data_IF_779159785202
#
_entry.id   IF_779159785202
#
_cell.length_a   1.000
_cell.length_b   1.000
_cell.length_c   1.000
_cell.angle_alpha   90.00
_cell.angle_beta   90.00
_cell.angle_gamma   90.00
#
_symmetry.space_group_name_H-M   'P 1'
#
loop_
_entity.id
_entity.type
_entity.pdbx_description
1 polymer ?
#
# COMPACT_ATOMS: atom_id res chain seq x y z
N UNK A 1 24.52 1.38 17.61
CA UNK A 1 24.57 0.65 16.28
C UNK A 1 24.46 0.33 15.01
N UNK A 2 23.31 0.52 14.72
CA UNK A 2 22.32 0.62 13.14
C UNK A 2 23.32 1.77 12.02
N UNK A 3 23.08 3.18 13.26
CA UNK A 3 23.91 4.27 12.46
C UNK A 3 25.08 4.06 12.11
N UNK A 4 25.58 2.68 12.45
CA UNK A 4 26.93 2.52 11.46
C UNK A 4 27.27 1.56 10.34
N UNK A 5 25.83 1.14 10.33
CA UNK A 5 25.81 0.35 9.05
C UNK A 5 25.32 1.14 7.55
N UNK A 6 26.05 1.83 7.15
CA UNK A 6 25.69 2.72 6.09
C UNK A 6 25.70 2.21 4.77
N UNK A 7 26.14 0.72 4.69
CA UNK A 7 25.46 -0.45 3.52
C UNK A 7 24.80 -1.18 3.61
N UNK A 8 23.72 -0.93 4.66
CA UNK A 8 22.99 -1.89 5.14
C UNK A 8 21.99 -1.62 3.85
N UNK A 9 21.23 -2.50 2.82
CA UNK A 9 20.18 -2.50 2.17
C UNK A 9 18.96 -2.89 2.84
N UNK A 10 18.92 -4.19 3.95
CA UNK A 10 17.47 -4.51 4.40
C UNK A 10 17.71 -4.63 5.97
N UNK A 11 16.69 -4.00 6.52
CA UNK A 11 16.56 -4.11 7.93
C UNK A 11 15.10 -5.09 8.34
N UNK A 12 15.58 -6.18 8.86
CA UNK A 12 13.87 -6.76 8.91
C UNK A 12 14.03 -6.98 10.72
N UNK A 13 13.59 -6.54 11.40
CA UNK A 13 13.38 -6.92 13.29
C UNK A 13 11.97 -8.23 12.79
N UNK A 14 12.05 -9.12 13.17
CA UNK A 14 11.20 -10.52 12.73
C UNK A 14 10.67 -10.35 14.51
N UNK A 15 11.27 -10.36 15.64
CA UNK A 15 10.88 -10.47 16.85
C UNK A 15 11.03 -9.49 17.56
N UNK A 16 10.24 -8.73 18.17
CA UNK A 16 10.03 -7.43 19.26
C UNK A 16 10.56 -7.57 20.40
N UNK A 17 11.74 -6.79 20.79
CA UNK A 17 12.88 -6.76 21.88
C UNK A 17 11.71 -6.87 23.05
N UNK A 18 10.61 -6.71 23.08
CA UNK A 18 9.52 -6.08 23.86
C UNK A 18 9.97 -6.79 25.51
N UNK A 19 10.67 -7.79 25.60
CA UNK A 19 10.76 -8.25 26.77
C UNK A 19 12.53 -8.11 27.25
N UNK A 20 12.77 -6.94 26.63
CA UNK A 20 14.48 -6.97 27.10
C UNK A 20 14.24 -5.47 27.70
N UNK A 21 14.80 -5.31 29.19
CA UNK A 21 14.93 -3.61 29.69
C UNK A 21 15.60 -3.02 28.83
N UNK A 22 15.12 -2.33 27.52
CA UNK A 22 15.94 -1.30 27.09
C UNK A 22 16.40 -0.31 27.57
N UNK A 23 17.80 -0.51 27.82
CA UNK A 23 18.66 0.76 28.45
C UNK A 23 18.69 1.74 27.79
N UNK A 24 17.98 2.84 28.35
CA UNK A 24 17.52 4.09 26.91
C UNK A 24 18.93 4.85 26.40
N UNK A 25 20.04 4.94 27.80
CA UNK A 25 21.42 4.67 26.62
C UNK A 25 21.62 4.16 25.31
N UNK A 26 20.80 2.91 24.65
CA UNK A 26 21.34 2.95 23.28
C UNK A 26 20.66 3.27 22.73
N UNK A 27 19.62 4.03 22.67
CA UNK A 27 18.29 4.59 21.88
C UNK A 27 19.30 5.70 20.69
N UNK A 28 18.89 5.88 19.98
CA UNK A 28 19.49 7.25 19.26
C UNK A 28 19.46 8.43 19.87
N UNK A 29 20.03 8.96 19.82
CA UNK A 29 19.51 10.53 20.63
C UNK A 29 19.98 11.31 19.66
N UNK A 30 20.14 11.18 17.93
CA UNK A 30 20.73 12.18 17.04
C UNK A 30 19.86 11.61 15.19
N UNK A 31 19.55 12.34 14.86
CA UNK A 31 19.19 11.85 13.42
C UNK A 31 20.21 11.03 12.82
N UNK A 32 20.30 9.95 11.82
CA UNK A 32 21.04 9.20 11.37
C UNK A 32 20.54 8.65 9.99
N UNK A 33 21.16 8.56 8.66
CA UNK A 33 20.89 8.23 7.75
C UNK A 33 21.26 6.63 7.48
N UNK A 34 21.04 6.17 6.76
CA UNK A 34 21.21 5.15 5.92
C UNK A 34 20.75 4.86 4.65
N UNK A 35 21.64 5.17 3.80
CA UNK A 35 21.79 5.97 2.74
C UNK A 35 21.18 4.71 1.55
N UNK A 36 21.23 3.63 2.02
CA UNK A 36 21.27 2.31 0.81
C UNK A 36 20.30 1.71 1.43
N UNK A 37 19.52 1.51 2.48
CA UNK A 37 18.79 0.96 2.79
C UNK A 37 17.42 0.59 1.85
N UNK A 38 16.63 0.02 1.36
CA UNK A 38 16.17 0.08 0.37
C UNK A 38 14.60 -0.93 1.32
N UNK A 39 14.89 -2.27 2.05
CA UNK A 39 13.93 -2.22 2.76
C UNK A 39 13.94 -1.97 4.11
N UNK A 40 12.22 -1.69 4.69
CA UNK A 40 13.02 -1.49 6.20
C UNK A 40 11.75 -2.05 6.83
N UNK A 41 11.78 -3.12 7.68
CA UNK A 41 10.68 -4.12 8.30
C UNK A 41 10.74 -3.15 9.78
N UNK A 42 9.85 -2.46 10.19
CA UNK A 42 9.63 -2.48 11.74
C UNK A 42 8.11 -2.65 12.46
N UNK A 43 8.40 -2.94 13.62
CA UNK A 43 7.03 -3.24 14.56
C UNK A 43 6.56 -1.60 15.27
N UNK A 44 5.71 -1.31 14.55
CA UNK A 44 5.02 0.03 15.44
C UNK A 44 4.24 -0.15 16.80
N UNK A 45 4.67 0.31 17.31
CA UNK A 45 4.42 0.72 18.95
C UNK A 45 4.51 1.70 18.88
N UNK A 46 3.83 3.33 19.39
CA UNK A 46 4.58 4.06 19.69
C UNK A 46 4.40 4.75 20.75
N UNK A 47 3.77 3.80 21.62
CA UNK A 47 3.92 4.01 23.49
C UNK A 47 5.46 3.70 23.55
N UNK A 48 6.07 2.48 22.97
CA UNK A 48 8.08 2.12 23.10
C UNK A 48 8.47 2.94 22.65
N UNK A 49 9.36 3.13 23.97
CA UNK A 49 10.35 4.11 23.67
C UNK A 49 11.50 4.38 22.58
N UNK A 50 12.09 2.83 22.61
CA UNK A 50 12.41 2.21 21.38
C UNK A 50 11.94 2.84 19.63
N UNK A 51 10.69 2.16 19.74
CA UNK A 51 10.00 2.71 18.40
C UNK A 51 10.40 3.86 17.94
N UNK A 52 9.52 4.60 19.08
CA UNK A 52 9.57 6.35 19.15
C UNK A 52 11.38 6.67 18.34
N UNK A 53 11.96 6.54 19.10
CA UNK A 53 13.45 6.92 18.80
C UNK A 53 13.56 6.49 17.68
N UNK A 54 13.56 5.39 17.16
CA UNK A 54 13.84 4.86 15.53
C UNK A 54 12.85 5.59 14.50
N UNK A 55 11.76 5.67 15.24
CA UNK A 55 10.83 6.57 13.96
C UNK A 55 11.26 8.21 13.90
N UNK A 56 11.64 8.53 14.52
CA UNK A 56 11.85 10.13 15.05
C UNK A 56 13.26 10.10 14.48
N UNK A 57 14.39 9.38 14.53
CA UNK A 57 16.10 9.50 14.35
C UNK A 57 16.50 9.03 13.04
N UNK A 58 15.55 8.10 12.32
CA UNK A 58 16.19 7.08 11.26
C UNK A 58 15.71 7.91 9.85
N UNK A 59 16.93 8.76 9.10
CA UNK A 59 16.30 8.92 7.45
C UNK A 59 16.68 7.31 6.20
N UNK A 60 15.70 7.57 5.71
CA UNK A 60 15.84 6.87 5.33
C UNK A 60 15.78 7.22 3.64
N UNK A 61 16.77 8.09 2.58
CA UNK A 61 16.56 8.94 1.52
C UNK A 61 16.62 7.29 0.19
N UNK A 62 17.12 6.28 0.37
CA UNK A 62 16.63 5.30 -0.32
C UNK A 62 15.91 4.52 -0.38
N UNK A 63 14.61 4.34 0.59
CA UNK A 63 13.97 3.11 0.55
C UNK A 63 12.98 3.51 -0.29
N UNK A 64 12.54 1.88 -0.47
CA UNK A 64 11.88 1.28 -1.76
C UNK A 64 10.52 0.71 -1.12
N UNK A 65 10.57 -0.26 -0.10
CA UNK A 65 9.37 -0.99 1.01
C UNK A 65 9.59 -0.41 2.26
N UNK A 66 8.76 -0.12 2.91
CA UNK A 66 7.75 0.03 3.92
C UNK A 66 7.25 -1.25 4.13
N UNK A 67 7.61 -2.15 5.37
CA UNK A 67 6.88 -3.02 6.27
C UNK A 67 6.71 -2.12 7.58
N UNK A 68 5.53 -2.46 7.65
CA UNK A 68 4.52 -1.92 9.22
C UNK A 68 3.98 -3.45 9.51
N UNK A 69 4.69 -3.62 10.85
CA UNK A 69 3.77 -4.82 11.58
C UNK A 69 3.29 -3.87 12.92
N UNK A 70 2.30 -4.16 12.71
CA UNK A 70 1.12 -3.08 13.83
C UNK A 70 1.00 -4.61 14.86
N UNK A 71 2.16 -4.63 15.80
CA UNK A 71 1.85 -5.61 16.90
C UNK A 71 0.52 -5.61 17.89
N UNK A 72 0.27 -4.72 18.28
CA UNK A 72 -1.51 -4.42 19.26
C UNK A 72 -0.99 -2.74 19.47
N UNK A 73 -2.59 -2.54 19.81
CA UNK A 73 -2.21 -0.98 19.98
C UNK A 73 -2.90 0.08 18.97
N UNK A 74 -3.63 0.52 19.05
CA UNK A 74 -3.94 1.74 17.95
C UNK A 74 -2.99 2.84 17.76
N UNK A 75 -2.28 2.84 17.38
CA UNK A 75 -1.10 3.91 16.63
C UNK A 75 -2.06 4.95 16.44
N UNK A 76 -2.15 6.04 17.61
CA UNK A 76 -2.25 7.56 17.14
C UNK A 76 -1.59 8.19 16.59
N UNK A 77 -2.38 8.75 15.88
CA UNK A 77 -1.48 10.27 15.07
C UNK A 77 -0.34 10.37 16.07
N UNK A 78 0.79 10.35 16.45
CA UNK A 78 1.91 10.88 16.87
C UNK A 78 3.10 11.94 16.37
N UNK A 79 3.58 12.54 16.87
CA UNK A 79 4.28 13.84 16.38
C UNK A 79 5.58 13.10 15.62
N UNK A 80 6.57 12.25 16.46
CA UNK A 80 7.53 11.15 16.11
C UNK A 80 6.81 10.07 14.32
N UNK A 81 5.82 9.67 14.23
CA UNK A 81 4.87 9.27 13.35
C UNK A 81 5.20 10.43 11.78
N UNK A 82 4.35 11.65 11.87
CA UNK A 82 4.67 12.58 11.41
C UNK A 82 5.27 13.00 10.90
N UNK A 83 6.73 12.82 11.67
CA UNK A 83 8.18 13.00 11.57
C UNK A 83 9.00 12.17 11.00
N UNK A 84 8.99 10.76 10.98
CA UNK A 84 8.96 9.65 10.46
C UNK A 84 8.59 9.56 9.02
N UNK A 85 6.97 10.41 8.53
CA UNK A 85 6.55 10.26 7.41
C UNK A 85 7.24 11.37 6.65
N UNK A 86 8.25 12.41 7.12
CA UNK A 86 8.37 13.51 6.33
C UNK A 86 9.79 13.42 6.18
N UNK A 87 10.26 12.28 6.41
CA UNK A 87 11.70 11.74 6.69
C UNK A 87 11.80 10.70 5.08
N UNK A 88 10.73 10.25 4.77
CA UNK A 88 10.60 9.52 3.68
C UNK A 88 10.88 9.86 2.56
N UNK A 89 11.55 9.09 1.44
CA UNK A 89 12.18 9.33 0.19
C UNK A 89 10.92 9.57 -0.59
N UNK A 90 11.12 10.39 -1.71
CA UNK A 90 10.12 9.83 -2.78
C UNK A 90 10.54 8.56 -3.81
N UNK A 91 11.28 7.96 -3.28
CA UNK A 91 11.79 6.33 -3.72
C UNK A 91 11.10 5.61 -3.22
N UNK A 92 9.78 5.77 -2.50
CA UNK A 92 8.81 4.84 -1.64
C UNK A 92 7.85 4.38 -2.89
N UNK A 93 7.89 3.51 -2.88
CA UNK A 93 6.83 2.47 -4.01
C UNK A 93 5.96 1.47 -4.02
N UNK A 94 6.98 0.84 -2.51
CA UNK A 94 6.14 -0.41 -1.90
C UNK A 94 5.91 -0.22 -0.50
N UNK A 95 4.56 0.02 -0.04
CA UNK A 95 3.61 -0.85 1.65
C UNK A 95 3.32 -1.90 1.88
N UNK A 96 4.05 -2.53 2.32
CA UNK A 96 3.24 -3.92 3.37
C UNK A 96 2.85 -3.41 4.82
N UNK A 97 1.75 -3.98 5.16
CA UNK A 97 1.30 -3.89 6.27
C UNK A 97 0.74 -5.32 6.91
N UNK A 98 1.27 -5.63 7.87
CA UNK A 98 1.03 -7.10 8.32
C UNK A 98 0.37 -6.87 9.76
N UNK A 99 -0.34 -7.74 10.45
CA UNK A 99 -1.44 -7.65 11.67
C UNK A 99 -1.97 -6.40 11.71
N UNK A 100 -2.52 -6.05 10.45
CA UNK A 100 -3.41 -4.89 10.70
C UNK A 100 -4.81 -4.98 11.63
N UNK A 101 -4.94 -4.30 12.35
CA UNK A 101 -6.23 -4.51 13.51
C UNK A 101 -6.77 -3.13 14.17
N UNK A 102 -8.20 -3.20 13.91
CA UNK A 102 -8.99 -2.36 13.94
C UNK A 102 -8.34 -1.14 14.99
N UNK A 103 -8.79 -0.01 14.96
CA UNK A 103 -8.34 1.04 16.28
C UNK A 103 -8.11 2.91 15.37
N UNK A 104 -7.40 2.91 14.32
CA UNK A 104 -7.79 4.09 13.89
C UNK A 104 -7.64 4.08 12.27
N UNK A 105 -7.45 5.23 11.66
CA UNK A 105 -8.02 5.93 9.99
C UNK A 105 -6.51 5.61 9.78
N UNK A 106 -5.71 4.74 8.64
CA UNK A 106 -4.69 4.66 8.26
C UNK A 106 -4.40 5.85 7.27
N UNK A 107 -5.38 6.29 6.73
CA UNK A 107 -5.47 7.75 6.00
C UNK A 107 -4.84 8.48 5.61
N UNK A 108 -4.36 9.47 7.07
CA UNK A 108 -3.09 10.22 7.13
C UNK A 108 -1.94 9.77 6.98
N UNK A 109 -1.84 8.80 7.16
CA UNK A 109 -0.34 7.82 6.79
C UNK A 109 0.01 7.68 4.98
N UNK A 110 -1.27 7.77 4.74
CA UNK A 110 -1.03 7.32 2.81
C UNK A 110 -1.47 8.60 1.85
N UNK A 111 -1.40 9.15 2.64
CA UNK A 111 -1.85 10.60 1.77
C UNK A 111 -1.11 11.42 1.46
N UNK A 112 0.47 10.85 2.08
CA UNK A 112 1.83 11.32 1.50
C UNK A 112 2.63 10.99 0.26
N UNK A 113 2.20 9.25 0.04
CA UNK A 113 2.75 8.77 -1.26
C UNK A 113 2.26 8.30 -2.25
N UNK A 114 2.86 9.64 -3.09
CA UNK A 114 2.08 9.87 -4.45
C UNK A 114 2.76 8.39 -5.42
N UNK A 115 4.19 7.88 -5.01
CA UNK A 115 4.78 7.34 -5.58
C UNK A 115 4.91 5.84 -5.03
N UNK A 116 4.35 5.21 -4.57
CA UNK A 116 3.71 3.87 -4.17
C UNK A 116 2.57 3.16 -5.29
N UNK A 117 3.60 1.86 -5.60
CA UNK A 117 2.42 1.17 -6.93
C UNK A 117 1.77 0.21 -6.25
N UNK A 118 2.91 -0.26 -5.11
CA UNK A 118 2.14 -1.65 -4.26
C UNK A 118 1.73 -1.69 -3.33
N UNK A 119 0.63 -2.10 -2.63
CA UNK A 119 0.02 -2.18 -1.05
C UNK A 119 0.04 -3.63 -0.93
N UNK A 120 0.48 -4.60 0.11
CA UNK A 120 0.47 -5.83 0.37
C UNK A 120 -0.23 -5.53 1.90
N UNK A 121 -1.37 -6.33 2.23
CA UNK A 121 -2.07 -6.45 3.68
C UNK A 121 -2.09 -7.45 3.93
N UNK A 122 -0.98 -8.11 5.23
CA UNK A 122 -1.06 -9.07 5.22
C UNK A 122 -1.57 -9.75 7.09
N UNK A 123 -2.45 -10.56 7.04
CA UNK A 123 -3.06 -11.35 8.12
C UNK A 123 -3.89 -9.80 8.44
N UNK A 124 -4.56 -9.30 8.45
CA UNK A 124 -5.11 -8.02 8.49
C UNK A 124 -6.42 -8.26 8.60
N UNK A 125 -7.82 -7.85 9.58
CA UNK A 125 -9.23 -8.11 9.97
C UNK A 125 -9.64 -7.27 8.64
N UNK A 126 -10.67 -7.94 8.79
CA UNK A 126 -11.63 -7.19 7.70
C UNK A 126 -12.11 -6.35 8.04
N UNK A 127 -12.30 -5.46 9.24
CA UNK A 127 -12.84 -4.36 10.23
C UNK A 127 -11.22 -2.95 9.37
N UNK A 128 -10.38 -3.61 9.35
CA UNK A 128 -9.15 -2.53 9.28
C UNK A 128 -9.13 -2.68 7.73
N UNK A 129 -9.63 -3.72 6.81
CA UNK A 129 -9.40 -4.13 5.33
C UNK A 129 -10.63 -2.99 4.90
N UNK A 130 -11.49 -2.71 5.33
CA UNK A 130 -12.82 -2.41 5.34
C UNK A 130 -12.23 -0.64 4.86
N UNK A 131 -11.93 -0.10 6.38
CA UNK A 131 -11.35 1.23 6.57
C UNK A 131 -9.96 1.41 5.31
N UNK A 132 -9.12 0.28 5.04
CA UNK A 132 -8.43 1.03 3.94
C UNK A 132 -8.77 0.83 2.31
N UNK A 133 -10.15 0.01 2.25
CA UNK A 133 -11.11 0.56 1.12
C UNK A 133 -11.39 1.52 0.94
N UNK A 134 -12.08 2.30 2.28
CA UNK A 134 -13.14 3.45 2.33
C UNK A 134 -11.93 4.35 1.76
N UNK A 135 -10.68 4.66 2.29
CA UNK A 135 -10.06 5.52 2.65
C UNK A 135 -9.26 5.51 1.06
N UNK A 136 -9.11 4.56 0.30
CA UNK A 136 -7.98 4.32 -1.25
C UNK A 136 -9.12 4.89 -2.12
N UNK A 137 -10.83 4.24 -1.82
CA UNK A 137 -12.01 4.56 -2.29
C UNK A 137 -12.29 6.38 -2.76
N UNK A 138 -12.43 7.21 -1.26
CA UNK A 138 -12.76 8.40 -1.23
C UNK A 138 -12.35 9.11 -0.74
N UNK A 139 -11.32 8.86 -0.47
CA UNK A 139 -10.41 10.20 0.25
C UNK A 139 -9.15 10.21 -0.79
N UNK A 140 -9.11 11.99 -0.97
CA UNK A 140 -8.03 12.47 -1.94
C UNK A 140 -6.89 13.02 -0.65
N UNK A 141 -6.13 13.13 -1.22
CA UNK A 141 -4.69 13.68 -0.85
C UNK A 141 -4.34 15.13 -1.83
N UNK A 142 -3.79 16.51 -1.00
CA UNK A 142 -2.85 17.59 -2.38
C UNK A 142 -1.82 17.05 -2.44
N UNK A 143 -1.42 16.76 -3.96
CA UNK A 143 -0.67 16.95 -4.37
C UNK A 143 0.05 17.70 -5.33
N UNK A 144 1.21 18.72 -4.14
CA UNK A 144 1.40 19.77 -4.87
C UNK A 144 0.04 21.07 -4.46
N UNK A 145 -0.49 21.70 -5.53
CA UNK A 145 -1.57 22.04 -5.93
C UNK A 145 -2.84 21.51 -6.12
N UNK A 146 -2.50 20.28 -6.54
CA UNK A 146 -3.84 19.31 -7.34
C UNK A 146 -4.28 18.47 -6.34
N UNK A 147 -5.65 18.28 -6.12
CA UNK A 147 -6.62 17.44 -5.16
C UNK A 147 -6.33 15.80 -6.19
N UNK A 148 -5.69 14.59 -5.51
CA UNK A 148 -5.77 13.70 -6.05
C UNK A 148 -6.27 12.40 -5.16
N UNK A 149 -7.10 11.31 -5.64
CA UNK A 149 -7.26 9.95 -4.69
C UNK A 149 -5.62 9.57 -4.08
N UNK A 150 -5.73 9.13 -3.08
CA UNK A 150 -4.74 8.63 -1.98
C UNK A 150 -4.30 7.55 -2.54
N UNK A 151 -3.15 7.25 -2.75
CA UNK A 151 -1.86 6.73 -3.10
C UNK A 151 -2.16 6.67 -4.76
N UNK A 152 -2.24 7.79 -5.79
CA UNK A 152 -2.25 7.90 -6.55
C UNK A 152 -1.95 7.12 -7.68
N UNK A 153 -0.52 6.66 -7.57
CA UNK A 153 0.16 5.49 -8.37
C UNK A 153 -0.11 4.20 -7.91
N UNK A 154 -0.95 3.78 -7.08
CA UNK A 154 -1.35 2.61 -6.56
C UNK A 154 -1.69 1.66 -7.78
N UNK A 155 -1.19 0.72 -8.27
CA UNK A 155 -1.11 -0.26 -9.34
C UNK A 155 -1.78 -1.70 -8.74
N UNK A 156 -0.74 -2.00 -7.52
CA UNK A 156 -1.51 -3.25 -6.61
C UNK A 156 -1.92 -3.31 -5.56
N UNK A 157 -2.70 -3.96 -5.30
CA UNK A 157 -3.33 -4.66 -3.59
C UNK A 157 -3.30 -6.14 -3.83
N UNK A 158 -2.19 -6.51 -3.18
CA UNK A 158 -2.37 -7.87 -2.59
C UNK A 158 -2.82 -8.29 -0.74
N UNK A 159 -3.43 -9.09 -0.96
CA UNK A 159 -4.10 -9.39 0.70
C UNK A 159 -3.67 -11.59 0.56
N UNK A 160 -3.08 -10.97 1.72
CA UNK A 160 -2.87 -12.45 2.13
C UNK A 160 -3.21 -12.57 3.65
N UNK A 161 -3.83 -13.68 3.90
CA UNK A 161 -4.43 -14.32 5.43
C UNK A 161 -5.91 -13.46 6.03
N UNK A 162 -6.40 -13.41 5.08
CA UNK A 162 -7.49 -12.45 5.48
C UNK A 162 -7.89 -12.85 6.81
N UNK A 163 -8.16 -12.20 8.05
CA UNK A 163 -9.64 -12.41 9.04
C UNK A 163 -10.63 -11.78 9.14
N UNK A 164 -11.54 -12.79 8.57
CA UNK A 164 -12.75 -12.36 7.85
C UNK A 164 -13.23 -11.98 6.79
N UNK A 165 -14.42 -11.33 6.09
CA UNK A 165 -14.71 -11.07 5.15
C UNK A 165 -14.36 -9.52 4.61
N UNK A 166 -14.53 -9.29 3.28
CA UNK A 166 -14.27 -8.56 2.40
C UNK A 166 -15.58 -7.91 1.72
N UNK A 167 -15.45 -6.34 2.64
CA UNK A 167 -16.29 -5.87 1.67
C UNK A 167 -16.45 -5.94 0.59
N UNK A 168 -17.21 -6.80 -0.53
CA UNK A 168 -17.31 -6.43 -1.93
C UNK A 168 -17.44 -4.99 -2.58
N UNK A 169 -18.67 -4.45 -1.87
CA UNK A 169 -19.37 -2.67 -2.05
C UNK A 169 -17.69 -2.39 -2.76
N UNK A 170 -17.13 -1.95 -1.44
CA UNK A 170 -15.87 -1.49 -1.21
C UNK A 170 -14.61 -1.31 -1.81
N UNK A 171 -14.49 -3.07 -2.09
CA UNK A 171 -13.47 -3.22 -2.96
C UNK A 171 -14.07 -3.01 -4.63
N UNK A 172 -15.35 -2.62 -5.34
CA UNK A 172 -15.63 -2.15 -6.05
C UNK A 172 -15.55 -0.41 -6.72
N UNK A 173 -16.06 -0.12 -5.62
CA UNK A 173 -15.26 1.50 -5.53
C UNK A 173 -13.99 1.77 -5.16
N UNK A 174 -12.98 0.99 -4.55
CA UNK A 174 -11.53 1.37 -5.23
C UNK A 174 -11.72 0.71 -6.37
N UNK A 175 -12.11 -0.34 -7.64
CA UNK A 175 -11.58 -0.40 -8.93
C UNK A 175 -12.19 0.96 -9.45
N UNK A 176 -13.46 1.59 -9.10
CA UNK A 176 -13.52 2.66 -10.00
C UNK A 176 -12.25 4.24 -9.91
N UNK A 177 -11.43 3.61 -8.72
CA UNK A 177 -10.71 4.75 -8.59
C UNK A 177 -9.46 5.14 -9.92
N UNK A 178 -9.59 4.27 -10.59
CA UNK A 178 -8.56 3.61 -11.19
C UNK A 178 -9.18 4.57 -13.12
N UNK A 179 -10.25 4.82 -13.09
CA UNK A 179 -10.95 5.48 -13.95
C UNK A 179 -10.72 7.37 -13.68
N UNK A 180 -10.42 7.64 -12.45
CA UNK A 180 -10.77 9.05 -12.11
C UNK A 180 -9.59 9.74 -12.11
N UNK A 181 -8.48 9.34 -12.59
CA UNK A 181 -6.95 9.63 -12.49
C UNK A 181 -7.09 10.80 -13.79
N UNK A 182 -6.73 11.81 -13.20
CA UNK A 182 -6.61 13.15 -14.61
C UNK A 182 -5.26 12.34 -15.15
N UNK A 183 -5.51 11.81 -16.32
CA UNK A 183 -4.80 11.27 -17.77
C UNK A 183 -3.88 12.56 -18.14
N UNK A 184 -2.85 13.01 -17.60
CA UNK A 184 -2.03 13.93 -18.34
C UNK A 184 -1.93 13.28 -19.84
N UNK A 185 -2.38 14.57 -20.48
CA UNK A 185 -2.19 14.52 -22.02
C UNK A 185 -3.34 13.79 -22.52
N UNK A 186 -4.25 14.60 -23.34
CA UNK A 186 -5.19 13.89 -24.40
C UNK A 186 -4.98 13.08 -25.70
N UNK A 187 -5.87 12.39 -26.14
CA UNK A 187 -5.32 11.50 -27.17
C UNK A 187 -5.23 9.97 -27.27
N UNK A 188 -5.84 9.20 -27.10
CA UNK A 188 -5.70 7.54 -26.95
C UNK A 188 -5.82 7.25 -24.87
N UNK A 189 -6.45 6.42 -24.46
CA UNK A 189 -6.18 5.54 -23.48
C UNK A 189 -5.08 5.16 -23.73
N UNK A 190 -3.79 5.75 -23.55
CA UNK A 190 -2.51 5.20 -23.19
C UNK A 190 -2.96 3.71 -22.42
N UNK A 191 -1.94 2.82 -23.16
CA UNK A 191 -2.48 1.24 -21.98
C UNK A 191 -1.77 1.40 -20.70
N UNK A 192 -2.24 1.80 -19.53
CA UNK A 192 -1.70 2.28 -18.36
C UNK A 192 -2.09 0.91 -17.98
N UNK A 193 -0.74 0.41 -17.19
CA UNK A 193 -0.41 -1.02 -16.47
C UNK A 193 -2.10 -1.23 -15.53
N UNK A 194 -3.00 -2.49 -15.73
CA UNK A 194 -4.06 -2.47 -15.01
C UNK A 194 -3.62 -2.87 -13.29
N UNK A 195 -4.68 -2.18 -13.35
CA UNK A 195 -5.14 -2.01 -11.24
C UNK A 195 -5.69 -3.08 -10.95
N UNK A 196 -4.38 -3.78 -10.49
CA UNK A 196 -4.83 -5.22 -9.67
C UNK A 196 -5.24 -5.29 -7.88
N UNK A 197 -6.41 -6.44 -7.90
CA UNK A 197 -6.77 -6.76 -6.59
C UNK A 197 -6.20 -7.99 -6.76
N UNK A 198 -5.33 -8.69 -5.49
CA UNK A 198 -4.98 -9.92 -5.30
C UNK A 198 -5.33 -10.55 -4.08
N UNK A 199 -5.74 -11.76 -3.88
CA UNK A 199 -6.04 -12.47 -2.93
C UNK A 199 -5.70 -13.61 -2.67
N UNK A 200 -4.93 -13.73 -2.07
CA UNK A 200 -3.96 -14.96 -2.14
C UNK A 200 -4.18 -15.85 -1.25
N UNK A 201 -4.20 -17.23 -1.44
CA UNK A 201 -4.49 -18.30 -0.91
C UNK A 201 -5.92 -19.13 -0.77
N UNK A 202 -6.91 -18.27 -0.78
CA UNK A 202 -8.14 -18.66 -0.46
C UNK A 202 -9.07 -17.80 -1.73
N UNK A 203 -10.20 -18.29 -2.23
CA UNK A 203 -10.86 -18.16 -3.07
C UNK A 203 -12.59 -17.09 -2.32
N UNK A 204 -12.75 -16.27 -3.17
CA UNK A 204 -13.53 -15.45 -2.65
C UNK A 204 -14.94 -15.54 -3.39
N UNK A 205 -15.85 -15.90 -2.14
CA UNK A 205 -17.35 -16.36 -2.86
C UNK A 205 -18.45 -14.41 -2.93
N UNK A 206 -17.61 -14.13 -4.39
CA UNK A 206 -18.14 -12.57 -5.00
C UNK A 206 -19.58 -13.02 -5.79
N UNK A 207 -20.52 -11.84 -5.02
CA UNK A 207 -21.57 -11.70 -5.45
C UNK A 207 -21.76 -11.73 -6.76
N UNK A 208 -23.39 -11.94 -7.38
CA UNK A 208 -23.56 -11.63 -8.86
C UNK A 208 -23.59 -9.99 -9.18
N UNK A 209 -24.07 -9.47 -8.34
CA UNK A 209 -24.17 -8.05 -8.28
C UNK A 209 -22.61 -7.31 -8.39
N UNK A 210 -21.30 -8.11 -7.78
CA UNK A 210 -20.02 -7.91 -8.12
C UNK A 210 -19.20 -8.14 -9.42
N UNK A 211 -19.91 -8.97 -9.73
CA UNK A 211 -19.48 -9.96 -10.83
C UNK A 211 -19.72 -8.95 -12.24
N UNK A 212 -21.32 -8.74 -12.31
CA UNK A 212 -21.96 -7.90 -13.24
C UNK A 212 -20.97 -6.50 -13.51
N UNK A 213 -21.06 -5.82 -11.90
CA UNK A 213 -20.35 -4.28 -12.34
C UNK A 213 -19.18 -4.13 -12.53
N UNK A 214 -18.31 -5.28 -12.35
CA UNK A 214 -16.85 -5.59 -12.71
C UNK A 214 -16.84 -6.02 -14.07
N UNK A 215 -17.19 -6.62 -14.90
CA UNK A 215 -17.54 -6.92 -16.19
C UNK A 215 -17.69 -5.81 -16.57
N UNK A 216 -19.02 -5.14 -16.26
CA UNK A 216 -19.67 -3.97 -17.40
C UNK A 216 -18.50 -2.62 -17.14
N UNK A 217 -17.52 -2.50 -15.74
CA UNK A 217 -16.48 -1.48 -15.93
C UNK A 217 -15.27 -1.95 -16.63
N UNK A 218 -15.07 -3.53 -17.11
CA UNK A 218 -14.20 -4.08 -18.56
C UNK A 218 -14.41 -3.90 -19.59
N UNK A 219 -15.48 -3.98 -20.26
CA UNK A 219 -16.62 -3.58 -21.08
C UNK A 219 -16.45 -1.78 -21.22
N UNK A 220 -16.55 -1.10 -20.27
CA UNK A 220 -16.28 0.25 -20.44
C UNK A 220 -14.96 1.10 -20.72
N UNK A 221 -14.32 -0.42 -20.52
CA UNK A 221 -12.61 0.10 -20.85
C UNK A 221 -12.12 0.25 -19.80
N UNK A 222 -12.43 0.16 -18.17
CA UNK A 222 -11.53 -0.07 -16.98
C UNK A 222 -10.27 -0.86 -17.26
N UNK A 223 -9.28 -0.53 -17.41
CA UNK A 223 -7.89 -1.45 -16.83
C UNK A 223 -8.02 -2.08 -15.71
N UNK A 224 -9.02 -3.47 -15.04
CA UNK A 224 -8.57 -3.90 -13.98
C UNK A 224 -8.37 -5.25 -13.93
N UNK A 225 -7.77 -5.75 -12.91
CA UNK A 225 -7.07 -7.34 -12.89
C UNK A 225 -8.02 -8.20 -11.17
N UNK A 226 -8.49 -8.45 -11.53
CA UNK A 226 -8.97 -9.51 -10.21
C UNK A 226 -8.36 -10.88 -10.13
N UNK A 227 -7.23 -11.38 -9.02
CA UNK A 227 -7.10 -12.48 -8.91
C UNK A 227 -7.34 -13.43 -7.58
N UNK A 228 -7.10 -14.41 -7.78
CA UNK A 228 -7.31 -15.59 -6.67
C UNK A 228 -6.27 -16.26 -6.71
N UNK A 229 -5.67 -17.01 -5.45
CA UNK A 229 -4.91 -18.15 -5.56
C UNK A 229 -3.70 -17.78 -6.70
N UNK A 230 -3.67 -16.79 -6.60
CA UNK A 230 -2.46 -16.28 -7.44
C UNK A 230 -2.55 -16.39 -9.10
N UNK A 231 -4.27 -16.82 -9.59
CA UNK A 231 -4.30 -16.82 -10.88
C UNK A 231 -5.78 -15.71 -11.05
N UNK A 232 -5.49 -14.81 -12.28
CA UNK A 232 -7.00 -14.30 -12.57
C UNK A 232 -8.05 -15.09 -12.38
N UNK A 233 -9.07 -14.53 -12.48
CA UNK A 233 -10.66 -15.11 -12.07
C UNK A 233 -11.18 -15.26 -13.34
N UNK A 234 -11.73 -16.61 -13.44
CA UNK A 234 -11.84 -16.97 -14.89
C UNK A 234 -13.34 -16.09 -15.45
N UNK A 235 -13.99 -15.88 -14.72
CA UNK A 235 -15.50 -15.01 -14.96
C UNK A 235 -15.18 -13.90 -15.67
N UNK A 236 -13.90 -12.92 -15.49
CA UNK A 236 -13.85 -11.72 -15.88
C UNK A 236 -12.89 -11.19 -17.05
N UNK A 237 -13.43 -10.77 -17.95
CA UNK A 237 -12.90 -10.79 -19.52
C UNK A 237 -11.34 -10.12 -19.36
N UNK A 238 -10.92 -10.97 -20.39
CA UNK A 238 -9.46 -10.03 -20.32
C UNK A 238 -9.36 -9.14 -21.55
N UNK A 239 -9.01 -7.90 -21.25
CA UNK A 239 -8.55 -7.11 -22.32
C UNK A 239 -7.49 -7.31 -23.53
N UNK A 240 -8.69 -8.25 -24.61
CA UNK A 240 -7.37 -8.21 -25.50
C UNK A 240 -6.96 -7.06 -26.54
N UNK A 241 -5.66 -7.14 -26.53
CA UNK A 241 -4.77 -6.64 -27.45
C UNK A 241 -4.96 -6.60 -28.98
N UNK A 242 -6.12 -5.49 -29.15
CA UNK A 242 -6.16 -5.42 -30.60
C UNK A 242 -5.52 -5.97 -31.48
N UNK A 243 -6.13 -6.52 -32.09
CA UNK A 243 -4.72 -7.04 -33.13
C UNK A 243 -4.25 -5.65 -34.26
N UNK A 244 -2.71 -5.46 -34.09
CA UNK A 244 -2.37 -4.31 -35.20
C UNK A 244 -2.56 -4.44 -36.43
N UNK A 245 -3.48 -3.90 -37.02
CA UNK A 245 -3.65 -3.82 -38.55
C UNK A 245 -2.08 -3.90 -39.28
N UNK A 246 -1.95 -4.75 -40.01
CA UNK A 246 -0.21 -4.69 -40.70
C UNK A 246 -1.42 -4.42 -41.86
N UNK A 247 -0.28 -3.22 -42.31
CA UNK A 247 -1.01 -2.32 -43.29
C UNK A 247 -0.67 -3.24 -44.27
N UNK A 248 -1.69 -3.73 -44.94
CA UNK A 248 -1.11 -3.71 -46.83
C UNK A 248 -1.29 -3.06 -47.34
N UNK A 249 0.82 -2.56 -47.86
CA UNK A 249 0.86 -1.50 -48.83
C UNK A 249 0.11 -2.50 -50.63
N UNK A 250 -0.22 -2.19 -51.02
CA UNK A 250 -0.46 -2.13 -52.58
C UNK A 250 0.26 -1.27 -53.20
#
# INVERSE_FOLDING_TARGET
MLEKCTHLIEFRLRDSPLNSSIDETWLPSSPFILPRLKVFEWPVDDQHPVDRAMLQYTCLPALQTLVWVEEDIGVRSSESLSTFFEHFSSTLSAIQIHNGHCGHSVSSYFSKFSNVKSLDLKRCDGIFMDWVFDDLAWEKCLVGDQEMPVLPNLKSIYINNLNGDLDQAKVLQTFRRSFSQPSESSIQPSLGSPFRIEVAEFKVDWTLEFKEELIKMVESGYQVELWEDSKPVEWLPRIAKLPQKVGSVG
#
